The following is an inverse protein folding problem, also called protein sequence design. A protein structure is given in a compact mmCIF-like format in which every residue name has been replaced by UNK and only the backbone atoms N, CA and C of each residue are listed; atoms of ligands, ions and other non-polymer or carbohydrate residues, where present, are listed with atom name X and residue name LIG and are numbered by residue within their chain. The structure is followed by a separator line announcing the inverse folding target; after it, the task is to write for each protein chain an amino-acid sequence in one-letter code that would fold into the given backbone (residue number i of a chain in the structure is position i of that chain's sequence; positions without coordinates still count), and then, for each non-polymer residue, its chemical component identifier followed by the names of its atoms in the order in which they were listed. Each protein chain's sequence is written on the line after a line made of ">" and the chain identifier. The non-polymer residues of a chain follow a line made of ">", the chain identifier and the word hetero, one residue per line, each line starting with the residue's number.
data_IF_831109172169
#
_entry.id   IF_831109172169
#
_cell.length_a   1.000
_cell.length_b   1.000
_cell.length_c   1.000
_cell.angle_alpha   90.00
_cell.angle_beta   90.00
_cell.angle_gamma   90.00
#
_symmetry.space_group_name_H-M   'P 1'
#
loop_
_entity.id
_entity.type
_entity.pdbx_description
1 polymer ?
#
# COMPACT_ATOMS: atom_id res chain seq x y z
N UNK A 1 26.55 11.63 -6.21
CA UNK A 1 25.91 11.56 -5.01
C UNK A 1 24.70 12.79 -5.29
N UNK A 2 25.09 13.99 -5.22
CA UNK A 2 23.80 14.88 -5.76
C UNK A 2 23.05 14.55 -6.87
N UNK A 3 23.41 14.28 -8.10
CA UNK A 3 22.91 13.89 -9.04
C UNK A 3 21.65 12.64 -8.84
N UNK A 4 21.97 11.44 -8.08
CA UNK A 4 21.34 10.83 -7.58
C UNK A 4 20.19 11.38 -6.73
N UNK A 5 20.64 11.74 -5.80
CA UNK A 5 19.36 12.47 -4.87
C UNK A 5 18.23 13.44 -5.35
N UNK A 6 19.07 13.89 -6.51
CA UNK A 6 17.94 15.03 -7.51
C UNK A 6 17.15 14.51 -8.42
N UNK A 7 17.48 13.36 -9.25
CA UNK A 7 17.14 12.68 -9.87
C UNK A 7 15.80 11.98 -9.01
N UNK A 8 16.06 11.16 -7.85
CA UNK A 8 15.05 10.82 -6.99
C UNK A 8 14.00 11.53 -6.74
N UNK A 9 14.63 12.97 -6.13
CA UNK A 9 13.67 13.47 -5.73
C UNK A 9 12.81 14.19 -6.80
N UNK A 10 12.84 14.78 -8.00
CA UNK A 10 12.31 15.58 -9.02
C UNK A 10 11.68 14.87 -10.13
N UNK A 11 12.03 12.98 -10.85
CA UNK A 11 11.31 12.79 -11.35
C UNK A 11 10.01 11.76 -10.37
N UNK A 12 9.22 12.30 -11.13
CA UNK A 12 7.55 12.03 -10.38
C UNK A 12 7.24 10.65 -11.43
N UNK A 13 7.99 8.95 -10.98
CA UNK A 13 7.19 8.21 -11.43
C UNK A 13 6.51 7.53 -11.46
N UNK A 14 5.41 7.78 -10.34
CA UNK A 14 4.24 7.66 -9.63
C UNK A 14 3.09 8.31 -10.32
N UNK A 15 1.87 7.39 -10.82
CA UNK A 15 0.19 8.05 -10.53
C UNK A 15 0.09 8.66 -9.72
N UNK A 16 -0.77 10.05 -10.01
CA UNK A 16 -1.22 11.09 -9.18
C UNK A 16 -1.99 10.18 -7.79
N UNK A 17 -1.71 10.82 -6.97
CA UNK A 17 -2.26 10.61 -5.39
C UNK A 17 -3.51 10.39 -5.45
N UNK A 18 -4.14 9.73 -5.08
CA UNK A 18 -5.77 9.64 -3.97
C UNK A 18 -6.27 9.34 -3.24
N UNK A 19 -5.33 8.80 -2.15
CA UNK A 19 -5.69 8.34 -0.88
C UNK A 19 -4.67 8.53 0.14
N UNK A 20 -4.86 8.65 1.41
CA UNK A 20 -3.90 8.79 2.79
C UNK A 20 -2.92 8.40 2.59
N UNK A 21 -2.87 7.32 2.45
CA UNK A 21 -1.88 5.85 2.45
C UNK A 21 -0.92 6.39 1.13
N UNK A 22 -0.77 7.41 0.31
CA UNK A 22 -0.24 7.76 -0.94
C UNK A 22 1.03 8.35 -0.27
N UNK A 23 0.95 9.09 0.03
CA UNK A 23 1.91 10.05 0.85
C UNK A 23 2.94 9.13 1.29
N UNK A 24 2.65 8.60 2.32
CA UNK A 24 3.66 7.54 2.83
C UNK A 24 4.46 6.53 2.00
N UNK A 25 3.59 5.85 1.22
CA UNK A 25 4.15 4.90 0.67
C UNK A 25 5.16 5.94 -0.93
N UNK A 26 4.66 6.95 -1.19
CA UNK A 26 5.80 7.83 -2.02
C UNK A 26 6.73 8.37 -0.96
N UNK A 27 6.82 8.92 -0.20
CA UNK A 27 7.89 8.91 0.62
C UNK A 27 8.83 7.76 0.96
N UNK A 28 7.98 6.66 0.84
CA UNK A 28 9.66 5.50 0.60
C UNK A 28 9.59 5.15 -0.23
N UNK A 29 9.09 5.07 -1.62
CA UNK A 29 9.45 5.21 -2.62
C UNK A 29 10.34 6.02 -3.50
N UNK A 30 10.63 7.46 -2.93
CA UNK A 30 11.56 8.30 -3.09
C UNK A 30 12.89 8.06 -2.57
N UNK A 31 12.81 7.75 -1.26
CA UNK A 31 13.60 7.24 -0.59
C UNK A 31 14.57 6.07 -1.41
N UNK A 32 13.79 4.83 -1.58
CA UNK A 32 14.76 3.90 -2.11
C UNK A 32 15.08 3.84 -3.37
N UNK A 33 14.32 5.21 -4.30
CA UNK A 33 14.49 5.39 -5.56
C UNK A 33 16.08 6.19 -5.46
N UNK A 34 16.09 6.82 -4.63
CA UNK A 34 17.53 7.88 -4.49
C UNK A 34 18.43 6.83 -4.08
N UNK A 35 18.79 5.99 -3.39
CA UNK A 35 19.84 4.81 -2.52
C UNK A 35 19.76 4.30 -3.71
N UNK A 36 19.06 3.62 -4.53
CA UNK A 36 18.50 2.70 -5.99
C UNK A 36 19.90 3.26 -6.93
N UNK A 37 19.47 4.59 -6.98
CA UNK A 37 19.68 5.66 -8.08
C UNK A 37 21.43 5.85 -8.03
N UNK A 38 21.51 6.40 -6.50
CA UNK A 38 23.05 6.54 -6.20
C UNK A 38 23.73 5.30 -6.12
N UNK A 39 23.42 4.64 -6.04
CA UNK A 39 24.46 2.99 -5.98
C UNK A 39 24.58 2.28 -7.61
N UNK A 40 23.50 2.80 -8.31
CA UNK A 40 23.64 2.40 -9.60
C UNK A 40 24.75 3.06 -10.43
N UNK A 41 24.48 4.57 -9.98
CA UNK A 41 25.29 5.45 -10.83
C UNK A 41 26.85 5.30 -10.06
N UNK A 42 27.07 4.87 -8.96
CA UNK A 42 28.24 5.00 -8.40
C UNK A 42 29.29 3.46 -8.74
N UNK A 43 28.71 2.17 -8.93
CA UNK A 43 28.55 1.01 -9.58
C UNK A 43 28.90 0.99 -11.21
N UNK A 44 28.40 2.19 -11.86
CA UNK A 44 28.60 2.22 -13.07
C UNK A 44 29.69 2.83 -13.50
N UNK A 45 29.61 4.30 -13.04
CA UNK A 45 31.10 5.05 -12.47
C UNK A 45 32.73 4.07 -12.74
N UNK A 46 32.38 3.35 -10.99
CA UNK A 46 33.26 2.55 -11.47
C UNK A 46 33.52 1.54 -12.24
N UNK A 47 32.92 1.17 -13.12
CA UNK A 47 32.73 -0.19 -13.70
C UNK A 47 33.01 0.92 -15.39
N UNK A 48 33.15 2.23 -16.00
CA UNK A 48 33.23 2.68 -17.07
C UNK A 48 34.53 3.05 -16.55
N UNK A 49 34.89 3.57 -15.43
CA UNK A 49 36.75 3.74 -15.35
C UNK A 49 37.53 2.74 -15.19
N UNK A 50 36.88 1.29 -14.45
CA UNK A 50 38.16 0.68 -14.64
C UNK A 50 37.91 -0.22 -15.83
N UNK A 51 37.15 -0.21 -17.12
CA UNK A 51 36.93 -0.71 -18.51
C UNK A 51 38.03 0.52 -19.15
N UNK A 52 37.56 1.70 -18.84
CA UNK A 52 38.84 2.81 -19.52
C UNK A 52 40.65 2.92 -19.05
N UNK A 53 40.39 2.57 -17.75
CA UNK A 53 41.74 2.98 -17.13
C UNK A 53 42.66 1.43 -17.39
N UNK A 54 42.20 0.87 -17.03
CA UNK A 54 42.63 -0.69 -17.13
C UNK A 54 42.67 -1.76 -18.30
N UNK A 55 42.34 -1.10 -19.64
CA UNK A 55 42.26 -1.37 -20.72
C UNK A 55 43.65 -2.23 -21.18
N UNK A 56 43.51 -3.49 -21.37
CA UNK A 56 44.59 -4.06 -21.79
C UNK A 56 45.19 -3.63 -23.24
N UNK A 57 46.35 -3.07 -23.22
CA UNK A 57 47.38 -2.72 -24.37
C UNK A 57 47.30 -3.60 -25.68
N UNK A 58 47.28 -3.08 -27.09
CA UNK A 58 47.78 -3.80 -28.16
C UNK A 58 49.06 -4.67 -28.28
N UNK A 59 48.94 -5.86 -27.90
CA UNK A 59 50.57 -6.28 -27.94
C UNK A 59 51.41 -7.00 -26.11
N UNK A 60 50.75 -6.20 -24.94
CA UNK A 60 50.42 -6.62 -23.57
C UNK A 60 50.50 -8.08 -23.59
N UNK A 61 51.26 -8.90 -23.16
CA UNK A 61 50.74 -10.30 -22.85
C UNK A 61 51.08 -10.66 -21.10
N UNK A 62 51.78 -9.42 -20.89
CA UNK A 62 51.86 -9.21 -19.18
C UNK A 62 50.34 -9.97 -18.41
N UNK A 63 50.47 -11.33 -17.27
CA UNK A 63 49.22 -10.92 -16.44
C UNK A 63 49.48 -10.32 -15.51
N UNK A 64 48.10 -9.74 -14.98
CA UNK A 64 48.05 -8.97 -13.71
C UNK A 64 48.64 -9.47 -12.34
N UNK A 65 48.93 -8.51 -11.58
CA UNK A 65 49.30 -8.53 -10.25
C UNK A 65 48.53 -9.43 -10.01
N UNK A 66 49.29 -10.62 -8.84
CA UNK A 66 48.25 -11.14 -7.92
C UNK A 66 47.87 -11.01 -6.62
N UNK A 67 46.83 -9.99 -6.47
CA UNK A 67 46.05 -9.23 -5.52
C UNK A 67 45.25 -10.23 -4.45
N UNK A 68 45.39 -11.22 -4.14
CA UNK A 68 44.63 -11.60 -3.16
C UNK A 68 43.50 -11.24 -2.19
N UNK A 69 43.66 -10.21 -2.16
CA UNK A 69 42.41 -9.73 -0.91
C UNK A 69 43.26 -7.69 -0.14
N UNK A 70 41.78 -7.15 0.33
CA UNK A 70 41.72 -6.20 1.29
C UNK A 70 41.05 -6.19 2.34
N UNK A 71 41.32 -6.94 3.72
CA UNK A 71 40.67 -7.00 4.83
C UNK A 71 39.57 -5.93 4.93
N UNK A 72 40.46 -4.80 4.88
CA UNK A 72 39.78 -3.58 5.09
C UNK A 72 38.67 -3.26 4.30
N UNK A 73 38.76 -3.16 3.34
CA UNK A 73 38.11 -3.06 2.25
C UNK A 73 36.85 -4.34 2.10
N UNK A 74 37.53 -5.17 2.50
CA UNK A 74 36.16 -6.21 2.13
C UNK A 74 35.06 -6.01 3.66
N UNK A 75 35.71 -5.72 4.83
CA UNK A 75 35.39 -4.92 6.17
C UNK A 75 33.91 -3.75 5.64
N UNK A 76 34.18 -2.91 4.80
CA UNK A 76 34.02 -1.66 4.34
C UNK A 76 32.69 -2.39 3.61
N UNK A 77 32.91 -2.69 2.68
CA UNK A 77 32.04 -3.03 1.77
C UNK A 77 30.85 -4.20 2.05
N UNK A 78 30.83 -4.61 2.91
CA UNK A 78 30.32 -5.08 3.75
C UNK A 78 29.39 -4.36 4.79
N UNK A 79 30.10 -3.73 5.74
CA UNK A 79 29.07 -2.87 6.85
C UNK A 79 28.51 -2.11 6.10
N UNK A 80 28.88 -1.51 5.26
CA UNK A 80 28.23 -0.07 4.80
C UNK A 80 26.52 -0.62 3.88
N UNK A 81 26.72 -1.49 3.29
CA UNK A 81 25.23 -2.00 2.86
C UNK A 81 24.28 -2.72 3.84
N UNK A 82 25.13 -3.25 5.02
CA UNK A 82 24.39 -4.03 6.05
C UNK A 82 23.39 -3.09 6.67
N UNK A 83 24.17 -1.83 7.20
CA UNK A 83 24.17 -0.64 7.95
C UNK A 83 22.76 0.20 6.90
N UNK A 84 22.49 -0.26 5.73
CA UNK A 84 22.09 0.98 4.96
C UNK A 84 20.20 -0.25 4.48
N UNK A 85 20.48 -1.57 4.80
CA UNK A 85 19.72 -2.72 4.35
C UNK A 85 19.08 -2.25 6.11
N UNK A 86 19.36 -2.25 6.80
CA UNK A 86 18.71 -2.20 8.12
C UNK A 86 18.15 -1.29 8.74
N UNK A 87 18.62 0.25 7.88
CA UNK A 87 17.62 1.60 8.24
C UNK A 87 16.79 1.40 6.94
N UNK A 88 16.82 1.17 5.83
CA UNK A 88 15.88 0.71 4.83
C UNK A 88 14.38 -0.25 5.43
N UNK A 89 14.99 -1.25 6.17
CA UNK A 89 14.31 -2.24 7.07
C UNK A 89 13.51 -1.81 8.23
N UNK A 90 13.96 -1.01 9.05
CA UNK A 90 13.26 0.01 9.78
C UNK A 90 12.08 1.04 9.22
N UNK A 91 12.60 1.75 8.61
CA UNK A 91 12.00 2.72 8.00
C UNK A 91 10.73 1.90 6.89
N UNK A 92 10.69 0.92 6.33
CA UNK A 92 9.77 0.44 5.72
C UNK A 92 8.71 -0.24 6.62
N UNK A 93 9.34 -0.87 7.70
CA UNK A 93 8.56 -1.36 8.67
C UNK A 93 7.44 -0.45 9.25
N UNK A 94 7.99 1.24 9.71
CA UNK A 94 7.65 1.98 10.07
C UNK A 94 6.44 2.83 9.42
N UNK A 95 6.85 2.79 8.14
CA UNK A 95 5.30 3.09 6.92
C UNK A 95 4.35 2.10 7.06
N UNK A 96 4.97 0.37 6.86
CA UNK A 96 4.16 -0.30 6.36
C UNK A 96 3.20 -0.69 7.80
N UNK A 97 3.19 -0.06 9.54
CA UNK A 97 2.71 0.15 10.32
C UNK A 97 1.44 1.14 9.73
N UNK A 98 2.28 2.09 9.42
CA UNK A 98 1.17 3.64 9.35
C UNK A 98 0.37 3.24 8.21
N UNK A 99 -0.18 2.37 7.44
CA UNK A 99 -0.89 1.99 6.40
C UNK A 99 -2.03 1.30 6.67
N UNK A 100 -1.81 1.15 8.23
CA UNK A 100 -2.53 -0.44 8.67
C UNK A 100 -2.17 -1.60 9.03
N UNK A 101 -0.77 -2.12 8.24
CA UNK A 101 -0.09 -3.17 9.26
C UNK A 101 -0.24 -4.78 8.98
N UNK A 102 -0.15 -4.71 10.54
CA UNK A 102 -0.53 -6.52 10.55
C UNK A 102 -2.22 -6.47 11.13
N UNK A 103 -2.87 -4.99 11.00
CA UNK A 103 -4.22 -5.66 11.75
C UNK A 103 -5.20 -6.59 10.69
N UNK A 104 -4.79 -6.45 9.39
CA UNK A 104 -5.46 -7.37 8.28
C UNK A 104 -4.99 -8.93 8.42
N UNK A 105 -3.66 -9.07 9.67
CA UNK A 105 -3.15 -10.45 9.11
C UNK A 105 -3.70 -11.43 10.78
N UNK A 106 -4.12 -10.43 11.96
CA UNK A 106 -5.04 -10.76 13.27
C UNK A 106 -6.27 -11.30 13.08
N UNK A 107 -6.63 -11.76 12.02
CA UNK A 107 -7.82 -12.61 11.66
C UNK A 107 -7.97 -14.22 12.30
N UNK A 108 -7.40 -14.75 12.81
CA UNK A 108 -7.06 -15.71 13.80
C UNK A 108 -8.43 -15.62 15.07
N UNK A 109 -8.65 -14.18 15.39
CA UNK A 109 -8.92 -13.98 16.97
C UNK A 109 -10.70 -13.58 16.32
N UNK A 110 -11.33 -13.37 14.89
CA UNK A 110 -12.82 -13.15 15.01
C UNK A 110 -13.43 -14.84 14.83
N UNK A 111 -13.46 -14.93 16.43
CA UNK A 111 -14.44 -16.31 16.91
C UNK A 111 -16.02 -16.07 16.20
N UNK A 112 -16.27 -16.75 15.17
CA UNK A 112 -17.62 -16.74 14.63
C UNK A 112 -18.70 -16.77 15.41
N UNK A 113 -18.65 -16.54 16.64
CA UNK A 113 -19.48 -16.57 17.93
C UNK A 113 -19.47 -14.91 17.87
N UNK A 114 -18.99 -13.82 17.51
CA UNK A 114 -19.25 -12.41 18.07
C UNK A 114 -19.74 -11.82 17.03
N UNK A 115 -20.29 -12.62 15.65
CA UNK A 115 -21.00 -12.41 14.23
C UNK A 115 -22.69 -11.74 15.24
N UNK A 116 -22.47 -12.63 16.11
CA UNK A 116 -24.04 -13.24 16.61
C UNK A 116 -24.23 -12.29 17.34
N UNK A 117 -23.39 -11.56 18.27
CA UNK A 117 -23.68 -10.72 19.70
C UNK A 117 -23.10 -8.90 19.15
N UNK A 118 -22.60 -8.78 17.77
CA UNK A 118 -23.10 -7.35 17.23
C UNK A 118 -23.70 -6.75 17.09
N UNK A 119 -25.13 -7.29 16.54
CA UNK A 119 -25.91 -6.62 16.40
C UNK A 119 -26.77 -6.04 18.11
N UNK A 120 -25.88 -6.06 18.32
CA UNK A 120 -26.56 -5.61 20.44
C UNK A 120 -25.35 -4.53 21.09
N UNK A 121 -24.07 -4.67 20.58
CA UNK A 121 -23.55 -3.82 20.94
C UNK A 121 -22.45 -2.84 20.41
N UNK A 122 -23.23 -1.75 19.95
CA UNK A 122 -22.26 -0.38 19.30
C UNK A 122 -21.16 0.50 20.03
N UNK A 123 -20.85 -0.09 20.66
CA UNK A 123 -19.41 0.54 21.36
C UNK A 123 -18.13 -0.08 21.66
N UNK A 124 -18.24 -1.46 21.53
CA UNK A 124 -16.95 -2.18 22.10
C UNK A 124 -15.80 -2.43 21.08
N UNK A 125 -15.56 -2.04 19.54
CA UNK A 125 -14.69 -1.88 18.41
C UNK A 125 -13.43 -0.99 18.92
N UNK A 126 -14.27 0.38 18.97
CA UNK A 126 -13.31 1.28 18.99
C UNK A 126 -12.04 1.23 20.38
N UNK A 127 -12.27 0.40 21.25
CA UNK A 127 -11.68 0.63 22.41
C UNK A 127 -10.08 -0.57 22.78
N UNK A 128 -10.29 -1.52 21.91
CA UNK A 128 -9.41 -2.74 22.00
C UNK A 128 -8.24 -2.08 21.19
N UNK A 129 -8.28 -1.53 19.95
CA UNK A 129 -7.11 -0.85 18.78
C UNK A 129 -6.03 -0.24 19.72
N UNK A 130 -6.82 0.58 21.06
CA UNK A 130 -6.40 1.71 21.72
C UNK A 130 -5.38 0.69 22.62
N UNK A 131 -5.25 -0.29 23.13
CA UNK A 131 -4.63 -0.98 24.50
C UNK A 131 -3.68 -2.27 23.57
N UNK A 132 -3.28 -2.17 22.82
CA UNK A 132 -2.04 -3.19 22.40
C UNK A 132 -1.25 -2.25 22.40
N UNK A 133 0.15 -2.60 23.40
CA UNK A 133 1.30 -2.40 23.66
C UNK A 133 2.10 -2.30 22.54
N UNK A 134 2.34 -1.20 21.95
CA UNK A 134 3.12 -1.19 20.97
C UNK A 134 4.61 -1.20 21.40
N UNK A 135 5.46 -2.40 20.97
CA UNK A 135 6.45 -2.69 20.54
C UNK A 135 7.61 -1.55 20.51
N UNK A 136 7.02 -0.84 19.80
CA UNK A 136 8.30 0.40 19.48
C UNK A 136 7.50 1.83 19.86
N UNK A 137 8.19 2.50 20.73
CA UNK A 137 7.35 3.93 20.72
C UNK A 137 7.59 4.81 19.63
N UNK A 138 7.69 4.04 18.79
CA UNK A 138 7.62 5.07 17.18
C UNK A 138 6.40 6.43 17.72
N UNK A 139 6.43 7.33 16.53
CA UNK A 139 6.11 8.35 16.41
C UNK A 139 4.55 7.76 15.51
N UNK A 140 3.33 7.38 16.66
CA UNK A 140 2.38 6.84 15.31
C UNK A 140 1.56 7.93 15.16
N UNK A 141 -0.04 7.98 14.32
CA UNK A 141 -0.31 8.85 13.79
C UNK A 141 -1.15 9.80 15.29
N UNK A 142 -1.59 9.13 16.52
CA UNK A 142 -1.99 9.43 17.70
C UNK A 142 -1.22 10.58 18.10
N UNK A 143 0.31 10.68 17.99
CA UNK A 143 1.60 11.70 18.76
C UNK A 143 1.16 12.86 18.04
N UNK A 144 0.37 12.47 17.34
CA UNK A 144 0.49 14.44 15.66
C UNK A 144 -0.97 14.77 16.39
N UNK A 145 -2.16 13.97 16.98
CA UNK A 145 -3.26 14.13 17.17
C UNK A 145 -3.50 14.84 18.73
N UNK A 146 -2.39 15.52 19.23
CA UNK A 146 -3.19 16.00 20.64
C UNK A 146 -2.93 17.79 20.48
N UNK A 147 -3.31 18.13 19.00
CA UNK A 147 -3.67 19.64 18.75
C UNK A 147 -5.48 19.57 18.98
N UNK A 148 -6.03 20.15 20.08
CA UNK A 148 -7.14 20.39 20.49
C UNK A 148 -8.00 21.01 19.30
N UNK A 149 -8.14 20.16 17.97
CA UNK A 149 -9.39 20.50 17.11
C UNK A 149 -9.48 19.28 16.00
N UNK A 150 -9.39 18.45 16.42
CA UNK A 150 -10.15 16.90 16.04
C UNK A 150 -11.13 17.32 15.27
N UNK A 151 -11.84 17.81 13.39
CA UNK A 151 -12.68 17.81 13.65
C UNK A 151 -13.14 16.14 13.39
N UNK A 152 -14.41 16.00 14.09
CA UNK A 152 -15.21 14.72 14.31
C UNK A 152 -14.95 13.85 13.01
N UNK A 153 -13.83 12.82 13.32
CA UNK A 153 -14.29 11.72 11.57
C UNK A 153 -15.16 11.18 11.66
N UNK A 154 -16.21 11.34 10.68
CA UNK A 154 -17.18 10.52 10.40
C UNK A 154 -16.63 9.29 10.51
N UNK A 155 -17.82 8.51 10.90
CA UNK A 155 -18.16 6.86 10.98
C UNK A 155 -17.34 6.50 9.56
N UNK A 156 -16.55 5.44 9.41
CA UNK A 156 -16.28 4.91 8.39
C UNK A 156 -17.46 4.35 7.68
N UNK A 157 -17.59 4.01 6.41
CA UNK A 157 -18.29 3.74 5.24
C UNK A 157 -17.84 1.84 5.15
N UNK A 158 -18.66 1.01 5.59
CA UNK A 158 -18.35 -0.59 5.24
C UNK A 158 -19.04 -0.43 4.20
N UNK A 159 -17.96 -1.78 3.01
CA UNK A 159 -18.39 -2.01 1.78
C UNK A 159 -17.93 -3.62 2.07
N UNK A 160 -18.96 -4.32 1.63
CA UNK A 160 -18.64 -5.95 1.42
C UNK A 160 -17.78 -5.92 -0.47
N UNK A 161 -17.13 -6.64 -0.35
CA UNK A 161 -16.01 -6.79 -1.81
C UNK A 161 -16.55 -8.40 -1.80
N UNK A 162 -17.19 -8.89 -3.10
CA UNK A 162 -16.26 -10.74 -3.06
C UNK A 162 -15.70 -10.57 -4.74
N UNK A 163 -15.09 -11.08 -4.82
CA UNK A 163 -13.78 -11.38 -5.80
C UNK A 163 -14.44 -12.86 -6.38
N UNK A 164 -14.70 -12.81 -7.62
CA UNK A 164 -15.02 -14.19 -8.45
C UNK A 164 -14.29 -13.99 -9.82
N UNK A 165 -14.07 -14.90 -10.32
CA UNK A 165 -13.71 -14.88 -11.77
C UNK A 165 -15.05 -14.85 -12.47
N UNK A 166 -15.13 -13.15 -13.52
CA UNK A 166 -13.78 -12.27 -13.63
C UNK A 166 -14.40 -11.03 -13.20
N UNK A 167 -14.96 -10.82 -11.95
CA UNK A 167 -15.47 -9.21 -11.61
C UNK A 167 -15.43 -9.80 -10.05
N UNK A 168 -15.34 -8.03 -9.70
CA UNK A 168 -15.37 -7.72 -8.39
C UNK A 168 -17.34 -7.55 -8.22
N UNK A 169 -17.69 -7.36 -6.96
CA UNK A 169 -18.95 -7.12 -6.69
C UNK A 169 -19.18 -6.63 -5.30
N UNK A 170 -19.41 -5.49 -5.21
CA UNK A 170 -19.49 -4.20 -4.21
C UNK A 170 -20.81 -4.31 -3.54
N UNK A 171 -21.02 -4.83 -1.98
CA UNK A 171 -22.11 -4.38 -1.42
C UNK A 171 -22.46 -3.39 -0.31
N UNK A 172 -23.23 -2.40 -0.16
CA UNK A 172 -23.13 -1.34 0.69
C UNK A 172 -24.48 -2.06 1.86
N UNK A 173 -23.89 -2.64 2.75
CA UNK A 173 -24.89 -3.15 3.60
C UNK A 173 -26.26 -2.25 4.11
N UNK A 174 -25.13 -1.10 4.34
CA UNK A 174 -26.54 -0.14 5.12
C UNK A 174 -27.42 0.43 4.11
N UNK A 175 -27.20 0.96 3.09
CA UNK A 175 -28.30 1.06 1.35
C UNK A 175 -28.54 -0.14 0.94
N UNK A 176 -28.44 -1.47 1.08
CA UNK A 176 -28.82 -2.45 0.32
C UNK A 176 -28.22 -2.22 -1.25
N UNK A 177 -27.71 -1.79 -1.43
CA UNK A 177 -27.04 -1.36 -2.74
C UNK A 177 -25.90 -2.44 -2.93
N UNK A 178 -25.98 -3.26 -4.34
CA UNK A 178 -25.17 -3.85 -4.96
C UNK A 178 -24.36 -3.64 -6.24
N UNK A 179 -23.23 -3.73 -6.37
CA UNK A 179 -22.72 -2.30 -7.41
C UNK A 179 -21.34 -3.28 -8.17
N UNK A 180 -21.18 -3.15 -9.57
CA UNK A 180 -19.93 -3.82 -10.13
C UNK A 180 -18.43 -2.66 -10.28
N UNK A 181 -18.41 -1.60 -9.70
CA UNK A 181 -17.98 -0.22 -9.33
C UNK A 181 -18.23 -0.26 -7.64
N UNK A 182 -16.55 0.30 -7.11
CA UNK A 182 -17.18 1.08 -6.08
C UNK A 182 -17.07 2.05 -5.69
N UNK A 183 -18.20 3.19 -5.12
CA UNK A 183 -18.55 4.50 -5.52
C UNK A 183 -17.95 4.75 -3.43
N UNK A 184 -17.39 5.83 -3.55
CA UNK A 184 -16.89 6.45 -2.16
C UNK A 184 -17.22 7.63 -2.10
N UNK A 185 -17.20 8.11 -0.73
CA UNK A 185 -17.58 10.01 -0.38
C UNK A 185 -15.81 10.57 -0.30
N UNK A 186 -15.71 11.82 -1.10
CA UNK A 186 -14.12 12.43 -0.50
C UNK A 186 -13.64 12.42 0.92
N UNK A 187 -12.85 12.10 1.70
CA UNK A 187 -12.57 12.38 2.95
C UNK A 187 -13.09 11.67 3.62
N UNK A 188 -14.20 10.55 3.36
CA UNK A 188 -14.48 9.61 4.66
C UNK A 188 -13.88 8.11 4.98
N UNK A 189 -13.57 7.62 5.73
CA UNK A 189 -12.75 6.29 5.71
C UNK A 189 -14.12 5.58 5.22
N UNK A 190 -12.91 4.07 4.37
CA UNK A 190 -13.43 3.35 4.00
C UNK A 190 -13.19 2.24 4.56
N UNK A 191 -13.79 1.52 5.01
CA UNK A 191 -13.50 -0.31 5.04
C UNK A 191 -13.98 -1.24 4.32
N UNK A 192 -13.71 -1.83 3.89
CA UNK A 192 -13.46 -2.92 2.67
C UNK A 192 -13.54 -4.09 3.40
N UNK A 193 -14.25 -5.01 3.52
CA UNK A 193 -14.28 -6.32 3.83
C UNK A 193 -14.13 -7.05 2.48
N UNK A 194 -12.86 -8.07 1.99
CA UNK A 194 -12.84 -8.50 0.65
C UNK A 194 -13.11 -9.88 1.06
N UNK A 195 -13.74 -10.82 0.04
CA UNK A 195 -13.55 -12.11 0.37
C UNK A 195 -13.49 -12.73 -1.20
N UNK A 196 -13.20 -13.78 -1.53
CA UNK A 196 -12.98 -14.49 -2.73
C UNK A 196 -13.53 -15.82 -2.94
N UNK A 197 -14.77 -15.70 -3.88
CA UNK A 197 -15.21 -17.36 -3.86
C UNK A 197 -14.75 -18.71 -4.37
N UNK A 198 -13.84 -18.61 -5.52
CA UNK A 198 -12.92 -19.44 -6.00
C UNK A 198 -11.36 -19.57 -5.89
N UNK A 199 -10.74 -18.69 -6.54
CA UNK A 199 -9.25 -18.59 -6.88
C UNK A 199 -8.98 -17.08 -6.40
N UNK A 200 -7.47 -16.94 -5.84
CA UNK A 200 -7.04 -15.98 -4.99
C UNK A 200 -6.75 -14.41 -6.54
N UNK A 201 -7.56 -14.01 -6.00
CA UNK A 201 -7.84 -12.02 -6.72
C UNK A 201 -6.89 -11.06 -6.10
N UNK A 202 -6.71 -9.91 -6.33
CA UNK A 202 -6.05 -9.06 -5.74
C UNK A 202 -6.98 -7.58 -6.54
N UNK A 203 -7.35 -7.26 -4.89
CA UNK A 203 -7.49 -5.26 -4.98
C UNK A 203 -6.55 -4.53 -5.34
N UNK A 204 -6.20 -3.53 -6.21
CA UNK A 204 -5.55 -2.60 -6.64
C UNK A 204 -6.03 -1.89 -7.59
N UNK A 205 -5.62 -0.89 -6.85
CA UNK A 205 -6.03 0.77 -7.14
C UNK A 205 -4.54 1.69 -6.99
N UNK A 206 -3.51 1.44 -7.97
CA UNK A 206 -2.66 2.29 -8.41
C UNK A 206 -2.58 3.82 -7.61
N UNK A 207 -3.30 4.33 -7.93
CA UNK A 207 -3.21 5.97 -7.40
C UNK A 207 -3.44 6.05 -6.00
N UNK A 208 -3.85 4.87 -5.92
CA UNK A 208 -4.27 4.73 -3.75
C UNK A 208 -3.15 4.02 -3.31
N UNK A 209 -2.28 4.06 -3.88
CA UNK A 209 -0.87 2.74 -3.36
C UNK A 209 -1.62 1.58 -2.86
N UNK A 210 -2.65 1.14 -2.83
CA UNK A 210 -3.07 -0.07 -2.33
C UNK A 210 -3.29 -1.40 -3.25
N UNK A 211 -2.50 -2.45 -2.50
CA UNK A 211 -2.65 -3.74 -3.38
C UNK A 211 -3.04 -4.97 -1.87
N UNK A 212 -4.43 -5.11 -2.12
CA UNK A 212 -4.71 -6.00 -1.02
C UNK A 212 -5.09 -7.76 -1.84
N UNK A 213 -4.37 -9.01 -1.27
CA UNK A 213 -4.61 -10.09 -1.90
C UNK A 213 -5.91 -10.70 -1.47
N UNK A 214 -6.83 -11.23 -2.23
CA UNK A 214 -8.46 -11.52 -1.40
C UNK A 214 -8.87 -12.70 -1.68
N UNK A 215 -8.55 -14.06 -1.00
CA UNK A 215 -7.89 -15.26 -0.77
C UNK A 215 -8.94 -16.43 -0.30
N UNK A 216 -9.50 -17.08 -1.01
CA UNK A 216 -10.83 -17.63 -0.78
C UNK A 216 -10.87 -18.29 0.96
N UNK A 217 -11.68 -18.25 1.47
CA UNK A 217 -12.00 -18.97 3.17
C UNK A 217 -10.92 -18.19 3.93
N UNK A 218 -10.38 -17.23 3.65
CA UNK A 218 -9.77 -16.04 4.85
C UNK A 218 -10.36 -14.54 3.78
N UNK A 219 -11.16 -14.20 5.08
CA UNK A 219 -11.75 -12.67 4.86
C UNK A 219 -10.14 -11.20 5.17
N UNK A 220 -10.37 -10.51 4.78
CA UNK A 220 -9.45 -9.57 4.85
C UNK A 220 -9.86 -8.23 4.41
N UNK A 221 -9.61 -7.81 5.58
CA UNK A 221 -9.94 -6.01 5.83
C UNK A 221 -9.28 -5.02 5.21
N UNK A 222 -9.62 -3.92 4.25
CA UNK A 222 -8.58 -2.98 3.82
C UNK A 222 -9.38 -1.54 4.65
N UNK A 223 -8.37 -0.87 4.77
CA UNK A 223 -9.52 0.72 5.13
C UNK A 223 -7.79 1.92 4.41
N UNK A 224 -9.27 2.65 4.05
CA UNK A 224 -8.39 3.84 3.31
C UNK A 224 -9.28 4.63 3.06
N UNK A 225 -8.54 6.01 2.97
CA UNK A 225 -9.15 7.90 2.42
C UNK A 225 -9.38 7.98 1.48
N UNK A 226 -10.35 8.20 0.45
CA UNK A 226 -9.32 8.76 -0.91
C UNK A 226 -9.70 10.95 -0.47
N UNK A 227 -8.53 11.04 -1.48
CA UNK A 227 -8.48 12.58 -1.18
C UNK A 227 -8.43 13.38 -2.42
N UNK A 228 -8.83 12.90 -3.07
CA UNK A 228 -9.62 13.47 -4.75
C UNK A 228 -10.73 12.70 -5.50
N UNK A 229 -11.40 13.82 -5.87
CA UNK A 229 -12.85 13.19 -6.62
C UNK A 229 -12.21 12.50 -7.93
N UNK A 230 -12.72 11.72 -8.73
CA UNK A 230 -12.43 11.02 -10.13
C UNK A 230 -13.27 9.42 -9.99
N UNK A 231 -12.63 8.84 -11.06
CA UNK A 231 -12.46 7.72 -11.50
C UNK A 231 -10.98 7.19 -11.72
N UNK A 232 -10.87 6.16 -10.94
CA UNK A 232 -9.86 5.04 -10.63
C UNK A 232 -9.99 4.07 -11.11
N UNK A 233 -8.95 3.14 -12.17
CA UNK A 233 -9.00 1.88 -12.28
C UNK A 233 -8.66 1.14 -11.11
N UNK A 234 -9.54 -0.03 -10.88
CA UNK A 234 -9.48 -0.78 -9.95
C UNK A 234 -9.07 -2.02 -10.82
N UNK A 235 -7.90 -2.90 -10.47
CA UNK A 235 -7.23 -4.47 -11.57
C UNK A 235 -7.10 -4.91 -10.88
N UNK A 236 -6.92 -6.27 -10.81
CA UNK A 236 -6.53 -7.49 -10.75
C UNK A 236 -5.62 -7.66 -10.32
N UNK A 237 -4.35 -7.73 -9.63
CA UNK A 237 -3.50 -8.05 -9.67
C UNK A 237 -2.79 -8.91 -9.10
N UNK A 238 -3.85 -10.67 -9.02
CA UNK A 238 -3.34 -11.92 -8.91
C UNK A 238 -3.73 -12.45 -10.20
N UNK A 239 -2.71 -13.80 -10.42
CA UNK A 239 -3.68 -14.39 -11.72
C UNK A 239 -4.52 -15.43 -11.05
N UNK A 240 -5.97 -14.83 -11.70
CA UNK A 240 -7.09 -15.68 -11.82
C UNK A 240 -7.93 -16.13 -12.38
N UNK A 241 -6.95 -16.43 -13.77
CA UNK A 241 -7.39 -17.58 -14.72
C UNK A 241 -7.14 -16.66 -15.99
N UNK A 242 -8.10 -17.66 -17.11
CA UNK A 242 -7.45 -16.78 -18.58
C UNK A 242 -8.31 -15.47 -18.96
N UNK A 243 -9.14 -15.06 -18.30
CA UNK A 243 -9.29 -13.48 -18.13
C UNK A 243 -8.69 -12.56 -17.29
N UNK A 244 -7.81 -12.96 -16.38
CA UNK A 244 -7.25 -12.26 -15.19
C UNK A 244 -7.07 -10.90 -15.83
N UNK A 245 -6.36 -10.72 -17.11
CA UNK A 245 -6.13 -9.02 -17.59
C UNK A 245 -7.15 -8.38 -18.06
N UNK A 246 -8.24 -9.04 -18.17
CA UNK A 246 -9.62 -8.69 -18.38
C UNK A 246 -10.82 -8.40 -16.80
N UNK A 247 -10.57 -8.73 -15.73
CA UNK A 247 -10.65 -8.50 -14.80
C UNK A 247 -10.45 -7.16 -14.04
N UNK A 248 -11.47 -5.93 -14.46
CA UNK A 248 -11.37 -4.73 -14.39
C UNK A 248 -12.29 -4.40 -13.66
N UNK A 249 -12.65 -3.02 -12.44
CA UNK A 249 -13.63 -2.28 -12.57
C UNK A 249 -13.16 -0.90 -12.16
N UNK A 250 -14.00 -0.16 -11.54
CA UNK A 250 -13.38 1.25 -11.71
C UNK A 250 -13.62 1.63 -9.61
N UNK A 251 -13.09 2.17 -8.92
CA UNK A 251 -13.42 3.03 -7.86
C UNK A 251 -13.93 4.62 -8.14
N UNK A 252 -14.92 4.82 -8.10
CA UNK A 252 -15.50 6.03 -8.02
C UNK A 252 -16.02 7.01 -6.84
N UNK A 253 -14.40 8.14 -6.75
CA UNK A 253 -14.81 9.31 -5.56
C UNK A 253 -15.70 10.30 -5.81
N UNK A 254 -16.67 10.43 -4.66
CA UNK A 254 -17.54 11.52 -5.02
C UNK A 254 -17.55 12.60 -4.12
N UNK A 255 -17.67 13.43 -4.81
CA UNK A 255 -18.35 14.61 -3.65
C UNK A 255 -19.09 14.56 -2.86
N UNK A 256 -19.51 14.74 -1.21
CA UNK A 256 -20.07 14.19 -0.28
C UNK A 256 -21.43 14.40 -0.60
N UNK A 257 -22.17 15.42 -1.18
CA UNK A 257 -23.39 15.73 -1.76
C UNK A 257 -24.04 15.06 -2.81
N UNK A 258 -22.71 14.53 -3.97
CA UNK A 258 -23.06 13.31 -5.11
C UNK A 258 -23.26 11.98 -4.32
N UNK A 259 -22.22 11.89 -3.53
CA UNK A 259 -22.35 10.45 -2.94
C UNK A 259 -23.64 9.96 -2.77
N UNK A 260 -24.59 11.28 -1.85
CA UNK A 260 -25.65 10.98 -1.23
C UNK A 260 -26.66 11.08 -2.07
N UNK A 261 -26.48 11.83 -3.49
CA UNK A 261 -27.27 11.51 -4.48
C UNK A 261 -27.75 10.51 -5.48
N UNK A 262 -26.12 9.61 -5.47
CA UNK A 262 -25.68 8.05 -5.69
C UNK A 262 -26.69 7.38 -4.81
N UNK A 263 -26.26 7.09 -3.74
CA UNK A 263 -27.08 6.28 -2.48
C UNK A 263 -28.73 6.42 -3.03
N UNK A 264 -29.22 7.51 -2.94
CA UNK A 264 -30.45 7.96 -3.51
C UNK A 264 -31.38 7.32 -4.15
N UNK A 265 -30.10 6.86 -5.72
CA UNK A 265 -30.36 6.68 -7.10
C UNK A 265 -30.83 5.12 -6.75
N UNK A 266 -29.97 4.55 -6.00
CA UNK A 266 -29.22 3.31 -6.59
C UNK A 266 -29.91 2.39 -5.31
N UNK A 267 -30.30 2.84 -4.10
CA UNK A 267 -31.10 2.45 -2.93
C UNK A 267 -32.65 1.65 -3.42
N UNK A 268 -32.68 0.13 -3.16
CA UNK A 268 -33.89 -0.28 -3.65
C UNK A 268 -34.94 0.17 -2.77
N UNK A 269 -36.12 0.85 -3.78
CA UNK A 269 -37.40 1.93 -3.13
C UNK A 269 -38.22 0.72 -1.52
N UNK A 270 -38.22 1.68 -0.72
CA UNK A 270 -38.40 1.26 0.71
C UNK A 270 -40.09 0.80 -0.48
N UNK A 271 -40.29 -0.42 -0.61
CA UNK A 271 -41.61 -0.84 -0.63
C UNK A 271 -42.60 -0.83 0.48
N UNK A 272 -43.25 1.04 0.53
CA UNK A 272 -44.28 1.15 1.57
C UNK A 272 -45.09 0.21 1.59
#
# INVERSE_FOLDING_TARGET
>A
MVTGLVIGTRVNLLPEDASTNAYAYDSLFQVLFSIGTMLFLGILIVLVYSLVRFRRRPGEMADGPAIEGNLPLEIVWTAIPAVVILFVGIYSYDIYERMGGMASLDHGAMDHAAMDHAAMAGDAVATDLERRPRIWGGIGPAAVLNDSAQPSVAAPITVDLTAMQFAFIFQYPNAGITSGELHVPLGQPVELRMEARDVIHAFWVPQFRLKQDVIPGQPTLLSFTATRPGTYPLICAELCGPYHGGMRSNVVVHEPDDYQAWLAQNSPATSA
#
